data_IF_879591302941
#
_entry.id   IF_879591302941
#
_cell.length_a   1.000
_cell.length_b   1.000
_cell.length_c   1.000
_cell.angle_alpha   90.00
_cell.angle_beta   90.00
_cell.angle_gamma   90.00
#
_symmetry.space_group_name_H-M   'P 1'
#
loop_
_entity.id
_entity.type
_entity.pdbx_description
1 polymer ?
#
# COMPACT_ATOMS: atom_id res chain seq x y z
N UNK A 1 9.26 14.50 -17.78
CA UNK A 1 10.76 15.44 -17.68
C UNK A 1 11.52 15.15 -18.90
N UNK A 2 12.10 15.98 -19.60
CA UNK A 2 12.78 15.24 -20.77
C UNK A 2 14.28 16.07 -20.71
N UNK A 3 15.14 14.90 -19.91
CA UNK A 3 16.71 15.25 -19.79
C UNK A 3 16.89 15.13 -21.39
N UNK A 4 17.81 15.81 -21.78
CA UNK A 4 18.87 15.45 -22.88
C UNK A 4 19.53 14.24 -22.84
N UNK A 5 19.69 14.05 -23.98
CA UNK A 5 20.95 12.88 -23.97
C UNK A 5 21.96 13.03 -23.14
N UNK A 6 22.56 13.80 -23.50
CA UNK A 6 23.61 14.36 -23.03
C UNK A 6 24.10 14.48 -21.55
N UNK A 7 23.01 14.99 -20.67
CA UNK A 7 22.35 14.65 -18.74
C UNK A 7 22.41 13.63 -19.04
N UNK A 8 21.96 12.56 -19.33
CA UNK A 8 21.74 11.21 -18.93
C UNK A 8 23.24 10.61 -18.63
N UNK A 9 24.08 10.77 -19.48
CA UNK A 9 25.61 9.98 -19.63
C UNK A 9 26.55 10.55 -17.90
N UNK A 10 26.02 12.15 -17.75
CA UNK A 10 26.47 12.23 -16.85
C UNK A 10 26.14 11.91 -15.14
N UNK A 11 24.94 11.30 -15.33
CA UNK A 11 24.27 10.16 -14.53
C UNK A 11 25.15 9.38 -13.99
N UNK A 12 25.34 8.88 -12.58
CA UNK A 12 25.50 7.65 -11.82
C UNK A 12 24.07 6.76 -12.44
N UNK A 13 24.34 5.49 -12.53
CA UNK A 13 23.32 4.25 -12.84
C UNK A 13 22.09 4.68 -11.25
N UNK A 14 22.51 4.83 -10.61
CA UNK A 14 21.87 5.33 -9.10
C UNK A 14 20.68 6.35 -9.21
N UNK A 15 21.56 7.57 -9.89
CA UNK A 15 21.04 8.91 -9.51
C UNK A 15 20.08 9.21 -11.04
N UNK A 16 20.15 8.27 -12.11
CA UNK A 16 19.04 8.03 -13.13
C UNK A 16 18.42 7.25 -12.94
N UNK A 17 17.93 5.97 -11.85
CA UNK A 17 17.28 5.72 -11.20
C UNK A 17 16.29 6.01 -10.55
N UNK A 18 17.08 6.72 -9.83
CA UNK A 18 16.29 7.70 -8.95
C UNK A 18 15.14 8.81 -9.74
N UNK A 19 15.89 9.36 -10.24
CA UNK A 19 15.35 10.62 -11.04
C UNK A 19 14.39 9.61 -11.77
N UNK A 20 13.92 8.66 -12.37
CA UNK A 20 13.28 7.87 -13.10
C UNK A 20 11.90 7.42 -12.13
N UNK A 21 12.28 7.29 -10.96
CA UNK A 21 11.61 6.92 -10.02
C UNK A 21 10.21 8.30 -9.59
N UNK A 22 11.34 9.18 -9.59
CA UNK A 22 10.87 10.57 -9.28
C UNK A 22 9.95 11.44 -10.44
N UNK A 23 10.12 10.52 -11.20
CA UNK A 23 9.49 11.13 -12.71
C UNK A 23 8.25 10.22 -12.68
N UNK A 24 8.17 8.55 -12.33
CA UNK A 24 7.26 7.99 -12.27
C UNK A 24 6.35 8.09 -11.15
N UNK A 25 6.99 8.65 -10.31
CA UNK A 25 5.90 9.63 -8.95
C UNK A 25 5.25 10.80 -9.07
N UNK A 26 5.58 11.96 -9.91
CA UNK A 26 5.18 12.79 -10.48
C UNK A 26 3.73 12.47 -10.72
N UNK A 27 3.87 11.67 -12.10
CA UNK A 27 2.69 10.62 -12.61
C UNK A 27 1.83 10.36 -11.65
N UNK A 28 2.12 9.50 -10.96
CA UNK A 28 1.36 9.16 -9.87
C UNK A 28 0.46 10.32 -8.69
N UNK A 29 1.25 11.12 -8.69
CA UNK A 29 0.63 12.55 -8.04
C UNK A 29 -1.00 12.87 -9.10
N UNK A 30 -0.07 13.40 -10.33
CA UNK A 30 -0.90 13.61 -11.03
C UNK A 30 -2.40 13.10 -11.16
N UNK A 31 -2.42 11.95 -11.26
CA UNK A 31 -3.81 10.71 -11.53
C UNK A 31 -4.85 11.11 -10.10
N UNK A 32 -4.11 11.10 -9.12
CA UNK A 32 -4.76 11.43 -7.73
C UNK A 32 -5.16 12.49 -7.81
N UNK A 33 -4.65 13.77 -8.35
CA UNK A 33 -5.15 14.75 -8.52
C UNK A 33 -6.24 14.93 -9.43
N UNK A 34 -6.30 14.12 -10.53
CA UNK A 34 -7.41 13.91 -11.35
C UNK A 34 -8.60 13.18 -10.63
N UNK A 35 -8.44 12.46 -9.83
CA UNK A 35 -9.27 11.18 -9.65
C UNK A 35 -9.90 12.22 -8.76
N UNK A 36 -9.59 13.36 -7.51
CA UNK A 36 -10.00 14.11 -6.82
C UNK A 36 -10.65 15.03 -7.73
N UNK A 37 -10.43 15.77 -8.71
CA UNK A 37 -11.28 16.82 -9.80
C UNK A 37 -12.38 15.93 -10.22
N UNK A 38 -12.62 14.94 -10.69
CA UNK A 38 -13.45 14.14 -11.04
C UNK A 38 -14.51 14.10 -10.06
N UNK A 39 -14.19 13.38 -8.80
CA UNK A 39 -15.28 13.64 -7.43
C UNK A 39 -15.50 14.74 -7.04
N UNK A 40 -15.08 16.04 -7.39
CA UNK A 40 -15.43 17.38 -7.30
C UNK A 40 -16.47 17.74 -8.22
N UNK A 41 -16.54 17.25 -9.64
CA UNK A 41 -16.72 17.59 -10.44
C UNK A 41 -18.23 16.66 -10.25
N UNK A 42 -18.04 15.18 -10.10
CA UNK A 42 -19.58 14.56 -10.09
C UNK A 42 -20.20 14.66 -8.69
N UNK A 43 -19.55 15.25 -7.59
CA UNK A 43 -20.38 16.02 -6.65
C UNK A 43 -21.53 17.14 -6.93
N UNK A 44 -20.80 17.46 -7.65
CA UNK A 44 -21.31 19.31 -8.05
C UNK A 44 -22.64 18.82 -9.01
N UNK A 45 -22.66 17.58 -9.97
CA UNK A 45 -23.62 17.30 -10.94
C UNK A 45 -24.05 16.36 -9.83
N UNK A 46 -24.46 15.68 -9.18
CA UNK A 46 -24.93 14.44 -8.76
C UNK A 46 -24.55 13.85 -7.26
N UNK A 47 -25.48 14.80 -6.28
CA UNK A 47 -25.51 14.64 -5.07
C UNK A 47 -25.65 12.78 -4.15
N UNK A 48 -26.21 12.15 -4.92
CA UNK A 48 -26.38 10.90 -4.23
C UNK A 48 -25.40 10.53 -4.64
N UNK A 49 -24.51 9.87 -5.34
CA UNK A 49 -23.33 9.02 -5.47
C UNK A 49 -22.06 9.58 -4.99
N UNK A 50 -21.88 8.85 -3.66
CA UNK A 50 -20.27 9.22 -3.23
C UNK A 50 -19.46 8.33 -4.07
N UNK A 51 -18.41 8.68 -5.22
CA UNK A 51 -17.33 8.05 -5.85
C UNK A 51 -16.15 8.10 -4.82
N UNK A 52 -15.69 7.57 -4.66
CA UNK A 52 -14.45 6.83 -3.43
C UNK A 52 -13.01 7.23 -4.36
N UNK A 53 -12.45 8.58 -4.01
CA UNK A 53 -10.82 8.58 -4.97
C UNK A 53 -10.09 7.17 -5.14
N UNK A 54 -10.21 6.50 -3.94
CA UNK A 54 -9.49 4.77 -4.23
C UNK A 54 -10.73 4.07 -5.62
N UNK A 55 -11.31 4.12 -5.64
CA UNK A 55 -12.01 3.15 -6.57
C UNK A 55 -11.85 3.98 -8.16
N UNK A 56 -11.11 5.60 -8.31
CA UNK A 56 -10.82 5.22 -9.35
C UNK A 56 -9.25 5.70 -9.61
N UNK A 57 -8.56 5.72 -8.59
CA UNK A 57 -6.94 5.49 -8.86
C UNK A 57 -6.58 5.04 -7.70
N UNK A 58 -5.76 4.06 -7.72
CA UNK A 58 -4.50 3.63 -6.19
C UNK A 58 -3.31 3.66 -6.82
N UNK A 59 -2.96 3.82 -6.37
CA UNK A 59 -1.48 4.33 -6.57
C UNK A 59 -0.61 2.41 -6.49
N UNK A 60 -0.03 1.95 -7.54
CA UNK A 60 0.79 0.89 -7.11
C UNK A 60 1.76 0.13 -5.94
N UNK A 61 2.04 1.58 -5.26
CA UNK A 61 3.17 1.09 -4.47
C UNK A 61 2.12 0.61 -2.96
N UNK A 62 0.72 1.06 -3.05
CA UNK A 62 -0.09 0.92 -2.24
C UNK A 62 -0.72 -0.52 -2.42
N UNK A 63 -1.04 -0.78 -3.54
CA UNK A 63 -1.67 -1.90 -3.64
C UNK A 63 -0.30 -2.82 -2.94
N UNK A 64 0.58 -3.25 -3.40
CA UNK A 64 1.90 -3.94 -2.68
C UNK A 64 2.02 -3.84 -1.58
N UNK A 65 1.62 -3.04 -0.74
CA UNK A 65 2.06 -2.98 0.78
C UNK A 65 0.43 -3.51 1.18
N UNK A 66 -0.88 -3.11 0.87
CA UNK A 66 -1.55 -3.85 0.97
C UNK A 66 -1.66 -5.78 0.93
N UNK A 67 -1.24 -5.70 -0.05
CA UNK A 67 -1.02 -7.37 -0.57
C UNK A 67 0.43 -7.99 0.78
N UNK A 68 1.44 -7.19 0.82
CA UNK A 68 2.14 -7.73 1.87
C UNK A 68 1.44 -7.84 3.19
N UNK A 69 0.64 -7.17 3.99
CA UNK A 69 0.08 -6.77 5.04
C UNK A 69 -1.11 -8.12 5.49
N UNK A 70 -1.74 -8.42 4.20
CA UNK A 70 -2.67 -9.29 4.24
C UNK A 70 -1.81 -10.45 4.22
N UNK A 71 -0.81 -10.43 3.74
CA UNK A 71 0.08 -12.24 3.78
C UNK A 71 0.81 -11.89 5.00
N UNK A 72 1.14 -10.89 5.89
CA UNK A 72 1.31 -11.12 7.26
C UNK A 72 0.35 -11.28 8.06
N UNK A 73 -1.24 -10.94 8.01
CA UNK A 73 -1.83 -10.98 8.93
C UNK A 73 -2.32 -12.78 8.71
N UNK A 74 -2.06 -13.21 7.43
CA UNK A 74 -2.44 -14.73 7.17
C UNK A 74 -1.40 -15.91 7.81
N UNK A 75 -0.34 -15.45 8.12
CA UNK A 75 0.75 -15.92 8.18
C UNK A 75 0.59 -15.94 9.87
N UNK A 76 0.26 -14.53 10.53
CA UNK A 76 -0.16 -14.58 11.96
C UNK A 76 -1.35 -15.91 12.20
N UNK A 77 -2.07 -15.25 11.58
CA UNK A 77 -3.66 -16.29 12.08
C UNK A 77 -3.09 -17.97 11.80
N UNK A 78 -2.31 -18.37 10.75
CA UNK A 78 -1.58 -19.47 10.61
C UNK A 78 -1.19 -20.36 11.73
N UNK A 79 -0.17 -18.95 12.42
CA UNK A 79 1.27 -19.28 13.41
C UNK A 79 -0.24 -19.68 14.57
N UNK A 80 -0.91 -18.73 14.89
CA UNK A 80 -1.69 -18.67 15.99
C UNK A 80 -2.81 -20.21 16.27
N UNK A 81 -3.40 -20.70 14.99
CA UNK A 81 -3.89 -21.69 14.84
C UNK A 81 -3.14 -22.81 15.24
N UNK A 82 -1.61 -22.84 14.74
CA UNK A 82 -0.68 -23.73 15.13
C UNK A 82 -0.24 -24.01 16.17
N UNK A 83 -0.64 -22.77 16.89
CA UNK A 83 0.42 -22.17 18.14
C UNK A 83 -1.36 -22.93 19.43
N UNK A 84 -2.54 -22.78 18.77
CA UNK A 84 -3.44 -23.65 19.68
C UNK A 84 -3.42 -24.90 20.00
N UNK A 85 -2.94 -25.90 19.04
CA UNK A 85 -2.86 -26.94 19.04
C UNK A 85 -1.62 -27.83 20.06
N UNK A 86 -0.89 -26.51 20.89
CA UNK A 86 -0.55 -27.14 22.40
C UNK A 86 -0.99 -26.67 23.28
N UNK A 87 -1.57 -27.11 24.22
CA UNK A 87 -2.30 -26.62 25.63
C UNK A 87 -1.65 -25.64 26.50
N UNK A 88 -0.31 -25.82 26.46
CA UNK A 88 0.46 -24.46 26.64
C UNK A 88 0.73 -22.93 26.57
N UNK A 89 0.06 -23.38 25.03
CA UNK A 89 0.00 -21.74 24.55
C UNK A 89 -2.04 -21.54 24.00
N UNK A 90 -2.75 -22.09 24.91
CA UNK A 90 -3.83 -22.33 25.22
C UNK A 90 -4.54 -21.01 26.05
N UNK A 91 -3.73 -20.30 26.45
CA UNK A 91 -4.59 -19.05 27.33
C UNK A 91 -5.19 -19.69 28.44
N UNK A 92 -5.16 -20.94 28.76
CA UNK A 92 -5.46 -21.71 30.28
C UNK A 92 -4.10 -21.35 31.22
N UNK A 93 -4.47 -20.26 32.17
CA UNK A 93 -3.82 -20.07 32.90
C UNK A 93 -3.18 -21.37 34.27
N UNK A 94 -2.24 -21.76 34.10
CA UNK A 94 -2.06 -23.09 34.64
C UNK A 94 -1.84 -22.58 36.34
N UNK A 95 -3.05 -22.78 37.15
CA UNK A 95 -3.02 -22.94 38.50
C UNK A 95 -2.29 -23.73 38.81
N UNK A 96 -0.84 -23.31 39.37
CA UNK A 96 -0.12 -24.46 39.68
C UNK A 96 -0.54 -24.33 41.55
N UNK A 97 -1.54 -25.35 41.62
CA UNK A 97 -2.01 -25.41 42.90
C UNK A 97 -1.23 -26.67 43.09
N UNK A 98 0.35 -26.41 43.76
CA UNK A 98 1.35 -27.74 44.85
C UNK A 98 0.69 -27.84 46.18
N UNK A 99 0.27 -28.79 46.50
CA UNK A 99 0.07 -29.44 47.87
C UNK A 99 1.47 -28.61 48.86
#
# INVERSE_FOLDING_TARGET
MSLKPSEIYLLTPREFTLLLNAEREKHYDSYERQSHFIIMSENAKRAKRSIKASDLYKRPADEKAEAKLQEGVEKAQHASEWLAQFEQFSGKEVSDGRP
#
